data_IF_849817352429
#
_entry.id   IF_849817352429
#
_cell.length_a   1.000
_cell.length_b   1.000
_cell.length_c   1.000
_cell.angle_alpha   90.00
_cell.angle_beta   90.00
_cell.angle_gamma   90.00
#
_symmetry.space_group_name_H-M   'P 1'
#
loop_
_entity.id
_entity.type
_entity.pdbx_description
1 polymer ?
#
# COMPACT_ATOMS: atom_id res chain seq x y z
N UNK A 1 14.82 65.16 -3.55
CA UNK A 1 15.07 64.40 -4.43
C UNK A 1 14.85 63.19 -4.18
N UNK A 2 13.16 62.57 -4.88
CA UNK A 2 12.30 61.01 -4.35
C UNK A 2 13.45 59.91 -5.22
N UNK A 3 14.46 59.50 -4.56
CA UNK A 3 14.56 58.55 -5.43
C UNK A 3 13.89 56.66 -4.84
N UNK A 4 12.66 57.45 -4.23
CA UNK A 4 11.73 56.14 -4.28
C UNK A 4 11.28 55.24 -5.01
N UNK A 5 10.97 56.34 -6.34
CA UNK A 5 10.61 54.89 -7.17
C UNK A 5 11.33 53.85 -8.46
N UNK A 6 13.10 54.44 -8.11
CA UNK A 6 14.19 53.12 -8.25
C UNK A 6 14.10 52.18 -7.50
N UNK A 7 13.94 52.57 -6.06
CA UNK A 7 14.75 51.97 -5.17
C UNK A 7 13.77 50.60 -5.39
N UNK A 8 12.11 50.98 -5.51
CA UNK A 8 11.38 50.44 -5.76
C UNK A 8 10.96 49.15 -6.81
N UNK A 9 11.69 49.49 -7.75
CA UNK A 9 11.73 48.88 -9.22
C UNK A 9 12.79 47.72 -8.73
N UNK A 10 13.95 47.52 -8.66
CA UNK A 10 15.07 47.07 -8.18
C UNK A 10 14.54 46.07 -7.22
N UNK A 11 13.86 46.27 -5.87
CA UNK A 11 13.30 45.36 -5.40
C UNK A 11 12.35 44.75 -5.72
N UNK A 12 11.69 45.20 -6.98
CA UNK A 12 10.52 44.32 -7.73
C UNK A 12 10.99 43.23 -8.66
N UNK A 13 12.54 43.91 -9.22
CA UNK A 13 13.65 42.38 -9.97
C UNK A 13 13.73 41.63 -9.08
N UNK A 14 14.31 42.16 -7.94
CA UNK A 14 14.98 40.85 -7.30
C UNK A 14 13.88 39.99 -6.73
N UNK A 15 12.90 39.97 -6.15
CA UNK A 15 11.79 39.35 -5.69
C UNK A 15 11.67 38.36 -7.16
N UNK A 16 11.43 38.92 -8.63
CA UNK A 16 11.35 37.87 -9.23
C UNK A 16 12.13 37.31 -9.46
N UNK A 17 13.61 37.39 -9.71
CA UNK A 17 14.52 36.31 -9.94
C UNK A 17 14.91 35.99 -8.86
N UNK A 18 13.94 35.96 -7.57
CA UNK A 18 14.30 35.43 -6.35
C UNK A 18 13.32 33.99 -6.98
N UNK A 19 11.99 34.18 -6.69
CA UNK A 19 11.26 33.63 -7.30
C UNK A 19 11.66 32.21 -8.84
N UNK A 20 12.08 33.24 -9.63
CA UNK A 20 12.28 32.30 -10.41
C UNK A 20 13.33 31.27 -10.20
N UNK A 21 14.55 31.75 -9.58
CA UNK A 21 15.46 30.79 -9.23
C UNK A 21 14.93 29.92 -8.48
N UNK A 22 14.51 30.23 -7.77
CA UNK A 22 13.57 29.05 -6.47
C UNK A 22 12.56 28.19 -7.31
N UNK A 23 11.87 28.50 -7.97
CA UNK A 23 11.13 27.70 -9.28
C UNK A 23 12.23 26.84 -10.17
N UNK A 24 13.48 27.22 -10.44
CA UNK A 24 14.10 26.06 -11.35
C UNK A 24 14.83 25.11 -10.39
N UNK A 25 15.05 25.85 -9.07
CA UNK A 25 15.92 24.70 -8.47
C UNK A 25 14.71 23.68 -8.01
N UNK A 26 13.84 24.15 -7.30
CA UNK A 26 12.54 23.01 -7.45
C UNK A 26 12.22 22.50 -8.27
N UNK A 27 12.61 22.66 -9.92
CA UNK A 27 11.84 21.86 -10.89
C UNK A 27 12.98 20.72 -11.08
N UNK A 28 14.71 21.28 -10.93
CA UNK A 28 15.62 20.56 -10.89
C UNK A 28 15.29 19.62 -9.82
N UNK A 29 15.27 19.53 -8.40
CA UNK A 29 14.65 18.20 -7.37
C UNK A 29 13.99 17.64 -8.24
N UNK A 30 12.92 18.31 -8.47
CA UNK A 30 11.50 17.08 -8.80
C UNK A 30 12.41 16.79 -10.12
N UNK A 31 12.70 17.02 -10.83
CA UNK A 31 13.20 16.20 -12.17
C UNK A 31 14.71 14.79 -11.57
N UNK A 32 15.46 15.19 -10.40
CA UNK A 32 16.43 14.83 -10.22
C UNK A 32 15.56 13.16 -9.32
N UNK A 33 14.73 13.39 -8.23
CA UNK A 33 13.60 12.95 -7.88
C UNK A 33 13.02 11.59 -8.76
N UNK A 34 12.16 11.83 -9.97
CA UNK A 34 11.87 11.15 -10.92
C UNK A 34 12.90 10.71 -11.29
N UNK A 35 14.24 11.08 -12.37
CA UNK A 35 15.39 9.89 -12.46
C UNK A 35 15.40 8.88 -11.57
N UNK A 36 15.48 9.30 -10.35
CA UNK A 36 16.14 8.36 -9.20
C UNK A 36 15.04 7.21 -9.10
N UNK A 37 14.08 7.18 -9.15
CA UNK A 37 12.89 6.69 -9.59
C UNK A 37 12.50 5.80 -10.77
N UNK A 38 12.94 6.62 -12.00
CA UNK A 38 12.91 6.04 -13.12
C UNK A 38 14.25 4.79 -13.40
N UNK A 39 15.32 5.18 -12.45
CA UNK A 39 16.44 4.19 -12.61
C UNK A 39 16.18 2.76 -11.83
N UNK A 40 15.34 3.31 -10.81
CA UNK A 40 15.02 2.26 -9.73
C UNK A 40 13.90 1.20 -10.34
N UNK A 41 13.05 1.74 -10.94
CA UNK A 41 11.75 0.28 -11.73
C UNK A 41 12.14 0.21 -12.79
N UNK A 42 13.35 0.49 -13.56
CA UNK A 42 13.48 0.19 -14.85
C UNK A 42 12.84 1.14 -15.64
N UNK A 43 12.13 2.29 -15.53
CA UNK A 43 11.37 2.49 -16.27
C UNK A 43 12.03 3.53 -17.17
N UNK A 44 10.94 4.36 -17.76
CA UNK A 44 10.88 5.45 -18.75
C UNK A 44 10.47 6.65 -18.51
N UNK A 45 10.63 7.59 -18.52
CA UNK A 45 10.21 9.13 -18.27
C UNK A 45 9.16 9.18 -20.37
N UNK A 46 7.68 8.79 -19.87
CA UNK A 46 7.13 8.65 -21.56
C UNK A 46 6.72 10.21 -21.43
N UNK A 47 6.32 11.15 -20.44
CA UNK A 47 6.11 12.51 -20.39
C UNK A 47 6.78 13.24 -19.20
N UNK A 48 7.96 14.10 -19.65
CA UNK A 48 8.10 14.90 -18.68
C UNK A 48 7.40 16.16 -17.81
N UNK A 49 6.10 16.05 -17.91
CA UNK A 49 5.30 17.18 -17.76
C UNK A 49 5.67 18.63 -18.21
N UNK A 50 4.65 19.44 -19.27
CA UNK A 50 4.24 20.75 -19.07
C UNK A 50 3.72 21.68 -18.34
N UNK A 51 3.55 22.82 -18.80
CA UNK A 51 2.04 23.70 -18.28
C UNK A 51 0.68 23.23 -18.82
N UNK A 52 0.74 22.28 -19.27
CA UNK A 52 -0.82 21.56 -19.81
C UNK A 52 -0.64 20.31 -19.41
N UNK A 53 0.54 19.52 -19.24
CA UNK A 53 0.66 18.14 -19.07
C UNK A 53 1.17 17.39 -18.24
N UNK A 54 0.34 16.46 -17.73
CA UNK A 54 0.83 15.62 -16.41
C UNK A 54 2.09 14.83 -16.91
N UNK A 55 3.02 14.11 -15.58
CA UNK A 55 3.88 13.69 -15.68
C UNK A 55 3.58 12.40 -15.82
N UNK A 56 4.29 11.94 -16.91
CA UNK A 56 3.70 10.10 -16.65
C UNK A 56 5.74 9.55 -16.91
N UNK A 57 5.15 8.41 -16.30
CA UNK A 57 6.66 7.47 -16.22
C UNK A 57 6.25 5.89 -16.62
N UNK A 58 6.79 5.09 -17.37
CA UNK A 58 6.72 3.72 -17.31
C UNK A 58 7.18 3.16 -16.13
N UNK A 59 6.76 2.30 -15.26
CA UNK A 59 7.73 1.17 -14.18
C UNK A 59 7.24 -0.02 -14.63
N UNK A 60 8.21 -0.73 -13.84
CA UNK A 60 8.22 -2.70 -14.20
C UNK A 60 8.10 -2.89 -12.60
N UNK A 61 7.52 -3.92 -12.74
CA UNK A 61 6.54 -4.43 -11.49
C UNK A 61 6.51 -5.83 -11.81
N UNK A 62 8.15 -6.60 -10.87
CA UNK A 62 7.92 -7.69 -11.35
C UNK A 62 8.16 -8.40 -13.09
N UNK A 63 6.84 -8.94 -13.28
CA UNK A 63 7.28 -9.01 -15.26
C UNK A 63 6.31 -8.09 -15.68
N UNK A 64 5.35 -7.55 -15.09
CA UNK A 64 5.06 -6.50 -15.97
C UNK A 64 4.81 -5.24 -15.96
N UNK A 65 4.71 -4.35 -17.01
CA UNK A 65 4.90 -3.39 -17.25
C UNK A 65 3.71 -2.74 -16.93
N UNK A 66 3.87 -1.24 -15.46
CA UNK A 66 2.69 -0.41 -15.33
C UNK A 66 3.36 1.13 -16.27
N UNK A 67 2.13 1.99 -15.49
CA UNK A 67 2.28 3.76 -15.59
C UNK A 67 2.18 3.64 -13.99
N UNK A 68 2.79 5.20 -13.82
CA UNK A 68 2.96 5.87 -12.71
C UNK A 68 2.68 7.43 -13.69
N UNK A 69 1.18 8.17 -13.28
CA UNK A 69 0.92 9.48 -13.57
C UNK A 69 1.02 10.33 -12.24
N UNK A 70 1.33 11.21 -12.53
CA UNK A 70 0.47 12.71 -11.73
C UNK A 70 -0.19 13.43 -12.10
N UNK A 71 -1.60 13.27 -11.49
CA UNK A 71 -2.93 13.73 -12.02
C UNK A 71 -3.49 15.37 -10.89
N UNK A 72 -3.77 16.18 -11.51
CA UNK A 72 -4.19 16.99 -10.63
C UNK A 72 -5.74 17.11 -10.48
N UNK A 73 -6.46 17.38 -9.40
CA UNK A 73 -8.07 17.21 -9.21
C UNK A 73 -8.17 18.35 -8.37
N UNK A 74 -8.34 19.24 -9.18
CA UNK A 74 -8.88 20.87 -8.46
C UNK A 74 -7.57 21.31 -7.74
N UNK A 75 -7.51 21.20 -6.26
CA UNK A 75 -6.06 22.12 -5.73
C UNK A 75 -5.05 20.57 -5.16
N UNK A 76 -5.50 19.41 -5.61
CA UNK A 76 -4.25 18.53 -5.15
C UNK A 76 -4.14 17.64 -5.98
N UNK A 77 -2.68 17.27 -6.08
CA UNK A 77 -1.92 16.58 -7.05
C UNK A 77 -2.07 14.99 -6.44
N UNK A 78 -2.41 14.24 -7.29
CA UNK A 78 -2.54 12.40 -7.16
C UNK A 78 -1.61 12.22 -7.76
N UNK A 79 -1.02 11.01 -7.38
CA UNK A 79 -0.63 9.83 -7.57
C UNK A 79 -1.49 8.94 -8.26
N UNK A 80 -1.22 8.76 -9.47
CA UNK A 80 -2.12 7.26 -10.27
C UNK A 80 -1.09 6.56 -10.29
N UNK A 81 -1.13 5.03 -10.10
CA UNK A 81 -0.49 3.52 -10.78
C UNK A 81 -1.46 3.05 -11.19
N UNK A 82 -1.01 2.74 -12.70
CA UNK A 82 -1.94 1.47 -13.29
C UNK A 82 -0.89 0.61 -13.99
N UNK A 83 -1.55 -0.69 -13.29
CA UNK A 83 -0.99 -1.86 -13.79
C UNK A 83 -1.98 -3.03 -14.71
N UNK A 84 -1.55 -3.35 -15.43
CA UNK A 84 -2.95 -4.67 -16.08
C UNK A 84 -3.12 -5.51 -15.04
N UNK A 85 -4.74 -5.96 -15.98
CA UNK A 85 -5.00 -6.94 -14.50
C UNK A 85 -6.20 -7.87 -15.50
N UNK A 86 -5.56 -8.88 -15.14
CA UNK A 86 -6.12 -10.43 -16.03
C UNK A 86 -7.77 -10.24 -16.57
N UNK A 87 -8.24 -9.93 -15.41
CA UNK A 87 -9.79 -10.32 -15.57
C UNK A 87 -10.76 -9.04 -16.16
N UNK A 88 -10.66 -8.93 -17.32
CA UNK A 88 -11.55 -7.43 -17.80
C UNK A 88 -12.91 -7.20 -17.19
N UNK A 89 -13.59 -8.20 -16.71
CA UNK A 89 -15.19 -8.02 -16.60
C UNK A 89 -15.26 -7.56 -14.90
N UNK A 90 -13.80 -8.05 -14.42
CA UNK A 90 -13.58 -7.50 -12.60
C UNK A 90 -14.16 -6.72 -12.44
N UNK A 91 -15.06 -6.27 -11.50
CA UNK A 91 -15.27 -4.82 -11.32
C UNK A 91 -15.22 -4.24 -9.20
N UNK A 92 -14.31 -4.08 -8.74
CA UNK A 92 -14.53 -3.73 -7.62
C UNK A 92 -13.32 -2.14 -7.33
N UNK A 93 -14.15 -1.13 -6.68
CA UNK A 93 -13.58 0.17 -5.86
C UNK A 93 -13.99 -0.05 -4.65
N UNK A 94 -12.40 0.19 -3.90
CA UNK A 94 -12.44 0.49 -2.38
C UNK A 94 -11.94 1.96 -2.04
N UNK A 95 -12.61 2.74 -1.35
CA UNK A 95 -12.17 4.34 -0.78
C UNK A 95 -12.47 4.50 0.50
N UNK A 96 -11.74 4.71 1.09
CA UNK A 96 -12.01 5.46 2.65
C UNK A 96 -13.07 6.10 2.87
N UNK A 97 -13.90 5.65 3.83
CA UNK A 97 -14.86 5.88 4.14
C UNK A 97 -15.26 7.34 4.15
N UNK A 98 -14.39 7.91 5.06
CA UNK A 98 -15.01 9.64 5.41
C UNK A 98 -14.69 10.90 3.56
N UNK A 99 -14.27 10.12 2.86
CA UNK A 99 -14.32 10.82 1.74
C UNK A 99 -16.01 10.54 1.18
N UNK A 100 -16.61 9.84 1.50
CA UNK A 100 -18.29 9.62 1.05
C UNK A 100 -19.62 9.51 1.98
N UNK A 101 -19.18 9.88 3.07
CA UNK A 101 -20.06 9.63 4.33
C UNK A 101 -21.64 10.62 3.89
N UNK A 102 -21.32 11.27 2.51
CA UNK A 102 -22.71 12.02 2.01
C UNK A 102 -23.07 11.66 1.15
N UNK A 103 -22.31 10.93 -0.15
CA UNK A 103 -23.10 10.50 -0.94
C UNK A 103 -23.48 9.19 -1.59
N UNK A 104 -22.77 8.13 -1.36
CA UNK A 104 -22.67 6.54 -1.49
C UNK A 104 -24.32 6.00 -1.71
N UNK A 105 -25.20 6.89 -0.44
CA UNK A 105 -26.76 6.37 -0.14
C UNK A 105 -27.49 6.47 -1.44
N UNK A 106 -26.91 7.74 -2.43
CA UNK A 106 -27.88 7.73 -3.47
C UNK A 106 -27.54 7.16 -4.94
N UNK A 107 -26.54 6.46 -5.15
CA UNK A 107 -26.43 5.69 -6.29
C UNK A 107 -26.04 4.01 -6.17
N UNK A 108 -26.80 3.45 -5.37
CA UNK A 108 -27.30 2.28 -5.00
C UNK A 108 -26.44 1.39 -5.29
N UNK A 109 -24.98 1.61 -4.79
CA UNK A 109 -23.44 0.82 -4.70
C UNK A 109 -23.89 0.23 -2.83
N UNK A 110 -23.90 -1.20 -3.01
CA UNK A 110 -23.93 -1.90 -1.82
C UNK A 110 -22.78 -1.65 -1.21
N UNK A 111 -22.86 -1.67 0.09
CA UNK A 111 -20.98 -1.50 0.69
C UNK A 111 -20.82 -3.70 0.98
N UNK A 112 -20.00 -3.88 0.45
CA UNK A 112 -19.69 -5.55 0.63
C UNK A 112 -18.71 -5.15 1.99
N UNK A 113 -19.11 -5.86 2.56
CA UNK A 113 -18.44 -6.48 3.91
C UNK A 113 -17.57 -8.20 3.84
N UNK A 114 -16.29 -7.82 3.85
CA UNK A 114 -15.37 -8.92 3.84
C UNK A 114 -15.11 -9.20 4.94
N UNK A 115 -15.81 -9.39 6.22
CA UNK A 115 -15.31 -9.82 7.46
C UNK A 115 -14.14 -9.12 8.58
N UNK A 116 -13.88 -8.43 8.11
CA UNK A 116 -12.72 -7.89 8.71
C UNK A 116 -13.16 -6.74 9.37
N UNK A 117 -13.88 -6.67 10.46
CA UNK A 117 -14.41 -5.19 10.55
C UNK A 117 -13.27 -4.27 10.79
N UNK A 118 -12.32 -4.51 11.29
CA UNK A 118 -10.72 -3.50 11.37
C UNK A 118 -10.83 -2.88 9.80
N UNK A 119 -11.13 -3.47 8.51
CA UNK A 119 -10.88 -3.04 7.43
C UNK A 119 -11.86 -2.44 7.07
N UNK A 120 -13.79 -3.41 7.10
CA UNK A 120 -14.78 -2.58 6.80
C UNK A 120 -14.67 -1.42 7.77
N UNK A 121 -14.41 -1.14 8.56
CA UNK A 121 -14.55 0.52 9.20
C UNK A 121 -13.58 1.13 8.61
N UNK A 122 -12.43 0.94 7.74
CA UNK A 122 -11.70 1.87 7.19
C UNK A 122 -11.74 2.31 5.76
N UNK A 123 -12.36 1.30 5.17
CA UNK A 123 -12.94 1.09 3.43
C UNK A 123 -14.36 1.04 3.40
N UNK A 124 -15.21 1.67 2.53
CA UNK A 124 -15.84 1.48 1.76
C UNK A 124 -15.61 0.53 0.19
N UNK A 125 -16.41 -0.52 0.16
CA UNK A 125 -15.85 -1.56 -0.85
C UNK A 125 -17.39 -1.70 -1.64
N UNK A 126 -17.15 -1.69 -2.95
CA UNK A 126 -18.21 -1.86 -3.89
C UNK A 126 -17.65 -2.42 -5.38
N UNK A 127 -18.99 -3.57 -5.89
CA UNK A 127 -18.35 -3.99 -6.90
C UNK A 127 -19.93 -5.21 -7.16
N UNK A 128 -19.49 -5.48 -8.98
CA UNK A 128 -21.03 -5.95 -9.22
C UNK A 128 -21.08 -7.49 -8.83
N UNK A 129 -20.09 -8.17 -8.25
CA UNK A 129 -20.11 -9.27 -7.77
C UNK A 129 -19.15 -9.71 -6.35
N UNK A 130 -20.29 -9.80 -5.28
CA UNK A 130 -20.09 -9.19 -4.32
C UNK A 130 -19.00 -10.94 -3.53
N UNK A 131 -19.15 -12.05 -4.31
CA UNK A 131 -18.87 -13.44 -3.66
C UNK A 131 -17.63 -13.26 -4.21
N UNK A 132 -16.78 -12.68 -5.55
CA UNK A 132 -15.80 -12.68 -6.48
C UNK A 132 -15.06 -11.11 -5.84
N UNK A 133 -15.35 -10.56 -5.20
CA UNK A 133 -14.87 -9.18 -4.54
C UNK A 133 -14.09 -10.25 -2.98
N UNK A 134 -15.15 -10.42 -2.17
CA UNK A 134 -14.26 -11.45 -0.82
C UNK A 134 -13.26 -12.51 -1.30
N UNK A 135 -13.74 -13.10 -2.43
CA UNK A 135 -12.84 -14.00 -2.69
C UNK A 135 -11.11 -13.11 -2.94
N UNK A 136 -10.87 -12.31 -3.64
CA UNK A 136 -10.10 -11.56 -4.09
C UNK A 136 -9.65 -10.31 -2.83
N UNK A 137 -10.12 -10.52 -1.81
CA UNK A 137 -10.28 -9.38 -0.86
C UNK A 137 -9.42 -9.97 0.53
N UNK A 138 -8.68 -11.48 0.22
CA UNK A 138 -8.02 -12.28 1.05
C UNK A 138 -7.43 -10.77 2.24
N UNK A 139 -6.89 -12.05 3.13
CA UNK A 139 -6.45 -11.06 4.33
C UNK A 139 -4.62 -10.29 4.21
N UNK A 140 -4.11 -10.70 2.75
CA UNK A 140 -3.10 -10.67 2.21
C UNK A 140 -3.22 -9.65 1.53
N UNK A 141 -4.25 -9.27 0.37
CA UNK A 141 -4.86 -7.91 -0.25
C UNK A 141 -5.16 -6.77 0.74
N UNK A 142 -5.64 -7.41 1.74
CA UNK A 142 -6.38 -6.51 2.97
C UNK A 142 -4.52 -5.95 3.71
N UNK A 143 -4.22 -6.93 3.72
CA UNK A 143 -2.72 -5.76 4.71
C UNK A 143 -1.92 -4.59 3.46
N UNK A 144 -1.83 -5.37 2.49
CA UNK A 144 -1.54 -4.42 1.64
C UNK A 144 -1.82 -3.13 0.95
N UNK A 145 -3.31 -3.35 0.96
CA UNK A 145 -4.24 -1.91 1.11
C UNK A 145 -4.17 -0.97 2.45
N UNK A 146 -3.70 -1.63 3.42
CA UNK A 146 -3.98 -0.62 4.69
C UNK A 146 -2.00 -0.37 4.43
N UNK A 147 -1.20 -0.88 4.02
CA UNK A 147 -0.03 -0.31 3.91
C UNK A 147 -0.06 1.08 3.46
N UNK A 148 -0.62 0.71 2.37
CA UNK A 148 -0.77 1.90 1.18
C UNK A 148 -1.86 3.22 1.56
N UNK A 149 -2.38 2.69 2.42
CA UNK A 149 -3.32 3.67 3.42
C UNK A 149 -2.74 4.64 4.09
N UNK A 150 -1.55 3.86 5.17
CA UNK A 150 -0.82 4.08 6.05
C UNK A 150 0.84 4.87 5.68
N UNK A 151 0.71 4.81 4.53
CA UNK A 151 2.16 5.63 3.48
C UNK A 151 1.38 6.79 3.58
N UNK A 152 2.31 7.85 4.89
CA UNK A 152 1.48 9.23 4.34
C UNK A 152 2.70 10.19 4.56
N UNK A 153 3.18 11.08 4.52
CA UNK A 153 4.05 12.25 4.99
C UNK A 153 3.89 12.66 6.34
N UNK A 154 5.01 12.15 6.95
CA UNK A 154 5.07 12.67 8.51
C UNK A 154 5.02 13.93 8.91
N UNK A 155 4.79 15.02 7.41
CA UNK A 155 4.80 16.80 7.74
C UNK A 155 4.13 17.20 6.90
N UNK A 156 2.80 16.66 6.53
CA UNK A 156 1.89 17.59 6.02
C UNK A 156 0.64 17.80 7.47
N UNK A 157 0.48 18.82 7.93
CA UNK A 157 -0.31 19.22 8.62
C UNK A 157 -2.01 19.31 8.36
N UNK A 158 -2.21 18.46 7.28
CA UNK A 158 -3.34 18.29 6.66
C UNK A 158 -3.33 16.93 5.97
N UNK A 159 -3.93 15.96 6.89
CA UNK A 159 -3.95 14.42 6.94
C UNK A 159 -5.15 14.33 5.91
N UNK A 160 -4.73 14.26 4.42
CA UNK A 160 -5.34 13.91 3.40
C UNK A 160 -4.94 12.46 3.54
N UNK A 161 -6.00 11.18 4.14
CA UNK A 161 -5.81 10.05 3.94
C UNK A 161 -6.71 9.35 2.95
N UNK A 162 -6.30 10.26 1.44
CA UNK A 162 -7.16 9.73 0.67
C UNK A 162 -6.47 8.30 -0.16
N UNK A 163 -7.12 6.95 0.00
CA UNK A 163 -6.69 6.21 -0.79
C UNK A 163 -8.47 5.75 -2.21
N UNK A 164 -7.94 5.49 -2.94
CA UNK A 164 -8.43 4.69 -3.92
C UNK A 164 -7.98 3.34 -4.74
N UNK A 165 -8.76 2.22 -4.81
CA UNK A 165 -7.88 1.28 -5.25
C UNK A 165 -9.52 0.68 -6.11
N UNK A 166 -9.13 0.75 -7.60
CA UNK A 166 -10.18 0.51 -8.70
C UNK A 166 -9.49 -0.55 -9.15
N UNK A 167 -10.37 -1.55 -9.64
CA UNK A 167 -10.38 -2.97 -10.53
C UNK A 167 -11.26 -2.62 -11.56
N UNK A 168 -10.92 -2.54 -12.86
CA UNK A 168 -12.13 -2.13 -13.73
C UNK A 168 -11.55 -2.22 -15.12
N UNK A 169 -11.81 -3.07 -16.23
CA UNK A 169 -11.83 -2.85 -17.63
C UNK A 169 -10.30 -3.22 -17.85
N UNK A 170 -9.78 -4.55 -17.34
CA UNK A 170 -8.47 -5.06 -16.90
C UNK A 170 -7.24 -4.39 -16.66
N UNK A 171 -7.57 -3.19 -15.90
CA UNK A 171 -6.53 -2.47 -15.14
C UNK A 171 -6.79 -2.17 -13.28
N UNK A 172 -5.79 -2.81 -12.96
CA UNK A 172 -5.65 -2.39 -11.63
C UNK A 172 -5.44 -0.58 -11.21
N UNK A 173 -5.87 0.14 -10.87
CA UNK A 173 -5.69 1.68 -10.68
C UNK A 173 -5.31 1.78 -9.05
N UNK A 174 -3.90 2.43 -8.26
CA UNK A 174 -4.35 2.84 -7.33
C UNK A 174 -3.80 4.57 -7.39
N UNK A 175 -5.00 4.95 -6.58
CA UNK A 175 -4.95 6.62 -6.44
C UNK A 175 -4.15 6.65 -5.62
N UNK A 176 -3.53 8.07 -5.23
CA UNK A 176 -2.91 8.66 -3.60
C UNK A 176 -2.72 9.93 -3.86
N UNK A 177 -2.96 10.73 -2.84
CA UNK A 177 -2.43 12.24 -2.67
C UNK A 177 -1.01 12.49 -2.60
N UNK A 178 -0.19 12.97 -3.65
CA UNK A 178 1.32 13.05 -3.93
C UNK A 178 2.20 13.29 -2.88
N UNK A 179 1.69 14.00 -1.88
CA UNK A 179 2.21 14.89 -0.70
C UNK A 179 3.67 15.74 -1.49
N UNK A 180 4.68 15.66 -0.30
CA UNK A 180 5.79 16.90 -0.92
C UNK A 180 6.48 16.09 -2.07
N UNK A 181 6.15 14.91 -2.75
CA UNK A 181 6.81 14.20 -4.01
C UNK A 181 8.29 13.74 -3.72
N UNK A 182 8.75 13.50 -2.41
CA UNK A 182 10.08 13.06 -2.47
C UNK A 182 10.11 11.53 -2.99
N UNK A 183 11.51 11.25 -3.41
CA UNK A 183 11.97 10.19 -4.35
C UNK A 183 11.26 8.93 -3.36
N UNK A 184 11.70 9.11 -2.00
CA UNK A 184 11.12 7.91 -1.45
C UNK A 184 10.19 7.70 -1.38
N UNK A 185 9.41 8.70 -0.62
CA UNK A 185 7.73 7.84 -0.92
C UNK A 185 6.87 7.73 -2.18
N UNK A 186 7.37 8.06 -3.10
CA UNK A 186 7.00 7.61 -4.70
C UNK A 186 7.56 6.08 -4.65
N UNK A 187 9.07 6.07 -4.30
CA UNK A 187 9.05 4.84 -4.46
C UNK A 187 8.74 3.59 -3.81
N UNK A 188 8.63 4.10 -2.17
CA UNK A 188 7.82 3.19 -0.95
C UNK A 188 5.73 3.45 -1.99
N UNK A 189 5.58 4.21 -2.16
CA UNK A 189 4.42 3.87 -3.40
C UNK A 189 4.18 2.55 -4.36
N UNK A 190 5.29 2.80 -4.89
CA UNK A 190 5.38 1.97 -6.21
C UNK A 190 5.40 0.64 -5.65
N UNK A 191 6.46 0.62 -4.79
CA UNK A 191 6.72 -0.83 -3.92
C UNK A 191 5.66 -1.41 -2.75
N UNK A 192 4.75 -0.32 -2.49
CA UNK A 192 3.71 -0.96 -2.09
C UNK A 192 2.58 -1.28 -3.23
N UNK A 193 2.22 -0.51 -4.15
CA UNK A 193 1.42 -0.89 -5.46
C UNK A 193 2.31 -2.28 -5.90
N UNK A 194 2.81 -2.92 -5.76
CA UNK A 194 3.95 -4.07 -6.22
C UNK A 194 3.45 -4.90 -5.31
N UNK A 195 3.49 -5.09 -4.38
CA UNK A 195 3.00 -5.96 -3.35
C UNK A 195 1.50 -6.19 -3.56
N UNK A 196 0.99 -4.99 -3.43
CA UNK A 196 -0.61 -5.45 -3.65
C UNK A 196 -1.23 -6.18 -4.77
N UNK A 197 -0.56 -5.96 -6.12
CA UNK A 197 -0.83 -6.38 -7.34
C UNK A 197 -0.46 -7.83 -7.17
N UNK A 198 0.48 -8.24 -7.05
CA UNK A 198 1.53 -10.17 -6.48
C UNK A 198 0.58 -10.63 -5.20
N UNK A 199 -0.29 -9.50 -4.14
CA UNK A 199 -0.94 -9.95 -3.80
C UNK A 199 -2.37 -10.63 -4.19
N UNK A 200 -2.74 -9.65 -4.80
CA UNK A 200 -3.71 -9.61 -5.57
C UNK A 200 -3.89 -10.98 -6.55
N UNK A 201 -3.02 -10.70 -7.37
CA UNK A 201 -2.87 -11.95 -8.49
C UNK A 201 -2.92 -13.40 -7.41
N UNK A 202 -2.09 -13.37 -6.54
CA UNK A 202 -2.14 -14.72 -5.69
C UNK A 202 -3.58 -15.00 -4.87
N UNK A 203 -4.29 -13.92 -5.21
CA UNK A 203 -5.87 -14.32 -4.58
C UNK A 203 -6.42 -15.26 -5.62
N UNK A 204 -6.36 -14.66 -6.92
CA UNK A 204 -7.31 -15.42 -8.15
C UNK A 204 -6.71 -16.36 -8.13
N UNK A 205 -5.19 -16.61 -8.92
CA UNK A 205 -4.48 -18.01 -9.06
C UNK A 205 -5.19 -18.86 -7.71
N UNK A 206 -5.54 -18.81 -6.19
CA UNK A 206 -5.58 -19.72 -5.51
C UNK A 206 -7.33 -20.55 -5.67
N UNK A 207 -8.14 -20.19 -6.50
CA UNK A 207 -9.19 -20.39 -7.08
C UNK A 207 -9.09 -22.08 -8.09
N UNK A 208 -7.70 -22.12 -8.54
CA UNK A 208 -7.35 -23.10 -9.19
C UNK A 208 -7.21 -24.10 -7.95
N UNK A 209 -8.45 -24.90 -7.27
CA UNK A 209 -8.12 -25.97 -6.76
C UNK A 209 -7.38 -27.24 -7.76
N UNK A 210 -5.88 -27.00 -7.25
CA UNK A 210 -5.01 -28.21 -8.17
C UNK A 210 -5.49 -29.80 -7.45
N UNK A 211 -6.45 -30.35 -8.03
CA UNK A 211 -6.80 -31.64 -7.61
C UNK A 211 -5.79 -32.57 -7.76
N UNK A 212 -4.59 -32.43 -7.22
CA UNK A 212 -3.10 -32.89 -7.49
C UNK A 212 -3.29 -33.89 -5.80
N UNK A 213 -3.56 -35.02 -6.23
CA UNK A 213 -3.14 -36.20 -5.20
C UNK A 213 -2.20 -36.43 -4.83
N UNK A 214 -1.83 -35.54 -3.83
CA UNK A 214 -0.18 -35.69 -2.89
C UNK A 214 -0.10 -34.14 -1.98
N UNK A 215 -1.41 -34.68 -0.76
CA UNK A 215 -0.89 -33.69 0.46
C UNK A 215 0.07 -33.52 1.19
N UNK A 216 1.67 -32.45 0.29
CA UNK A 216 2.52 -32.36 0.85
C UNK A 216 2.27 -31.49 2.65
N UNK A 217 1.82 -32.77 3.54
CA UNK A 217 2.22 -31.74 4.75
C UNK A 217 2.80 -30.77 4.77
N UNK A 218 2.41 -29.25 4.37
CA UNK A 218 2.70 -28.61 4.75
C UNK A 218 3.09 -28.61 6.52
N UNK A 219 4.87 -28.42 6.58
CA UNK A 219 5.03 -28.99 7.48
C UNK A 219 4.66 -27.80 8.68
N UNK A 220 4.28 -28.14 9.64
CA UNK A 220 3.33 -26.78 10.70
C UNK A 220 4.67 -26.42 11.23
N UNK A 221 5.19 -25.19 10.58
CA UNK A 221 6.46 -24.59 11.23
C UNK A 221 6.72 -24.97 12.59
N UNK A 222 7.72 -25.53 12.83
CA UNK A 222 8.18 -26.53 13.37
C UNK A 222 9.40 -25.93 14.96
N UNK A 223 9.24 -24.31 13.84
CA UNK A 223 10.79 -23.54 14.78
C UNK A 223 9.68 -22.35 15.63
N UNK A 224 10.34 -22.53 16.21
CA UNK A 224 10.15 -20.85 17.89
C UNK A 224 10.24 -19.67 16.79
N UNK A 225 9.67 -19.12 16.78
CA UNK A 225 9.34 -17.48 16.29
C UNK A 225 10.21 -16.43 17.04
N UNK A 226 11.14 -17.06 18.03
CA UNK A 226 12.09 -16.36 18.74
C UNK A 226 13.99 -17.06 18.74
N UNK A 227 13.97 -17.60 18.72
CA UNK A 227 14.87 -18.24 18.82
C UNK A 227 15.27 -18.96 17.38
N UNK A 228 14.50 -19.35 16.24
CA UNK A 228 14.26 -20.39 15.40
C UNK A 228 14.91 -21.92 15.45
N UNK A 229 14.54 -21.95 16.53
CA UNK A 229 15.26 -23.42 16.87
C UNK A 229 13.87 -23.89 16.57
N UNK A 230 13.87 -25.35 16.71
CA UNK A 230 12.88 -26.28 16.40
C UNK A 230 12.11 -26.35 18.13
N UNK A 231 10.93 -26.71 17.75
CA UNK A 231 10.21 -26.91 18.92
C UNK A 231 9.67 -28.08 19.83
N UNK A 232 10.67 -28.20 20.67
CA UNK A 232 11.07 -29.58 21.62
C UNK A 232 10.89 -29.30 23.14
N UNK A 233 10.74 -30.07 24.01
CA UNK A 233 10.57 -30.22 25.29
C UNK A 233 9.34 -29.20 25.65
N UNK A 234 9.32 -28.30 26.43
CA UNK A 234 8.31 -27.83 26.90
C UNK A 234 8.04 -26.74 26.03
N UNK A 235 6.71 -26.91 25.74
CA UNK A 235 5.77 -25.75 25.14
C UNK A 235 4.59 -24.94 25.29
N UNK A 236 4.70 -23.76 25.06
CA UNK A 236 3.76 -23.09 25.29
C UNK A 236 2.85 -22.00 24.02
N UNK A 237 1.98 -22.53 24.17
CA UNK A 237 1.18 -21.76 22.66
C UNK A 237 0.30 -20.66 23.12
N UNK A 238 0.49 -19.57 22.53
CA UNK A 238 -0.47 -18.16 22.62
C UNK A 238 -1.82 -18.56 22.55
N UNK A 239 -2.34 -17.94 23.27
CA UNK A 239 -3.87 -18.16 23.49
C UNK A 239 -4.99 -17.52 22.50
N UNK A 240 -4.05 -16.22 21.91
CA UNK A 240 -4.76 -15.65 20.56
C UNK A 240 -4.48 -16.21 19.44
N UNK A 241 -2.94 -16.11 18.77
CA UNK A 241 -3.04 -16.76 17.59
C UNK A 241 -2.74 -18.22 17.10
N UNK A 242 -2.38 -18.88 18.28
CA UNK A 242 -1.88 -20.36 18.33
C UNK A 242 -0.83 -20.67 18.02
N UNK A 243 0.21 -19.97 18.16
CA UNK A 243 0.97 -19.90 17.66
C UNK A 243 2.21 -20.62 19.15
N UNK A 244 3.01 -21.60 18.46
CA UNK A 244 3.88 -22.30 19.26
C UNK A 244 5.12 -21.63 19.64
N UNK A 245 5.84 -21.84 21.04
CA UNK A 245 6.52 -21.27 21.37
C UNK A 245 7.79 -22.36 22.93
N UNK A 246 9.20 -22.35 22.67
CA UNK A 246 9.59 -22.50 24.19
C UNK A 246 8.86 -22.09 25.12
N UNK A 247 8.76 -22.56 26.12
CA UNK A 247 8.68 -21.51 27.41
C UNK A 247 9.39 -20.70 28.15
N UNK A 248 11.06 -21.18 27.59
CA UNK A 248 12.07 -20.37 27.87
C UNK A 248 11.95 -18.66 27.23
N UNK A 249 12.04 -19.17 25.94
CA UNK A 249 11.60 -18.26 24.70
C UNK A 249 10.09 -17.17 25.13
N UNK A 250 9.40 -17.79 25.68
CA UNK A 250 8.16 -17.12 26.04
C UNK A 250 8.46 -16.17 26.98
N UNK A 251 9.30 -16.88 28.28
CA UNK A 251 9.15 -16.27 29.69
C UNK A 251 10.19 -15.05 29.24
N UNK A 252 11.56 -14.89 28.80
CA UNK A 252 12.19 -14.29 28.11
C UNK A 252 12.05 -12.85 27.30
N UNK A 253 10.81 -13.01 26.30
CA UNK A 253 10.53 -11.91 25.19
C UNK A 253 9.05 -11.57 26.23
N UNK A 254 8.61 -12.16 27.41
CA UNK A 254 7.58 -11.44 28.00
C UNK A 254 5.96 -11.82 26.98
N UNK A 255 6.09 -11.96 25.53
CA UNK A 255 4.65 -11.97 25.34
C UNK A 255 4.51 -12.89 23.64
N UNK A 256 3.87 -12.84 23.07
CA UNK A 256 4.16 -13.56 21.46
C UNK A 256 4.96 -12.63 20.34
N UNK A 257 5.64 -13.31 19.95
CA UNK A 257 6.50 -12.88 19.31
C UNK A 257 5.88 -12.63 17.95
N UNK A 258 5.05 -13.46 17.43
CA UNK A 258 4.41 -13.65 16.03
C UNK A 258 3.93 -11.51 15.85
N UNK A 259 3.97 -11.71 14.87
CA UNK A 259 3.90 -10.21 13.99
C UNK A 259 2.68 -9.57 14.40
N UNK A 260 2.06 -8.55 15.23
CA UNK A 260 1.12 -8.02 15.33
C UNK A 260 0.18 -8.67 16.51
N UNK A 261 0.60 -10.00 17.01
CA UNK A 261 -0.27 -10.30 17.95
C UNK A 261 0.22 -9.64 19.37
N UNK A 262 0.89 -9.62 20.15
CA UNK A 262 1.54 -9.07 21.27
C UNK A 262 0.82 -9.65 22.59
N UNK A 263 0.39 -10.84 22.47
CA UNK A 263 -0.59 -10.63 23.88
C UNK A 263 0.16 -12.18 24.79
N UNK A 264 -0.44 -11.51 25.98
CA UNK A 264 1.03 -11.72 27.23
C UNK A 264 0.72 -13.12 27.64
N UNK A 265 -1.21 -13.53 27.09
CA UNK A 265 -1.34 -15.18 27.91
C UNK A 265 -0.99 -16.49 26.93
N UNK A 266 -0.36 -17.59 27.24
CA UNK A 266 -0.01 -18.47 26.88
C UNK A 266 -0.70 -19.48 27.71
N UNK A 267 -0.78 -20.85 27.05
CA UNK A 267 -1.17 -21.95 27.51
C UNK A 267 0.27 -23.03 27.71
N UNK A 268 0.19 -24.28 28.33
CA UNK A 268 1.34 -24.80 27.99
C UNK A 268 0.39 -25.89 27.09
N UNK A 269 1.22 -26.25 26.42
CA UNK A 269 1.06 -27.60 25.89
C UNK A 269 2.10 -28.89 25.88
N UNK A 270 1.18 -29.64 26.43
CA UNK A 270 2.07 -30.75 27.33
C UNK A 270 2.96 -31.49 25.91
N UNK A 271 4.21 -31.56 26.52
CA UNK A 271 4.82 -32.58 25.55
C UNK A 271 4.26 -33.81 25.57
N UNK A 272 4.15 -34.23 24.23
CA UNK A 272 3.48 -36.00 23.97
C UNK A 272 4.68 -36.72 24.89
N UNK A 273 4.14 -37.02 25.72
CA UNK A 273 4.73 -38.48 26.75
C UNK A 273 5.88 -39.51 25.57
N UNK A 274 6.82 -39.09 25.12
CA UNK A 274 7.46 -40.24 24.13
C UNK A 274 7.17 -41.49 24.94
N UNK A 275 6.73 -42.68 24.47
CA UNK A 275 6.39 -44.10 24.64
C UNK A 275 7.59 -44.11 23.93
N UNK A 276 8.87 -45.23 24.52
CA UNK A 276 10.03 -45.40 24.31
C UNK A 276 11.44 -44.83 24.22
#
# INVERSE_FOLDING_TARGET
MNDGPVFGFFLFIAVIIIIFVVATLSQQQAQANLQQVVRKYRGKLLYAGGFFSNTKLSIQVGSTQGELEYVRRGKVDYMVIRLPWPEARFRCQLQVEDAMKKLGKLMGMQDIQVGNFVFDDLFMISGEDERAVRELLTPSVQHQIVRLYKLHERSSMYSYRDLEVTWMRGLLAITKPRGSGSAEIVSAFIDAAADLYEAALGACNSGIEIISEKRVLVDVKTACPVCSDELSGALVQCTACKTSHHRDCWSYFGSCATYGCGSKRCRNVGGGRGAA
#
